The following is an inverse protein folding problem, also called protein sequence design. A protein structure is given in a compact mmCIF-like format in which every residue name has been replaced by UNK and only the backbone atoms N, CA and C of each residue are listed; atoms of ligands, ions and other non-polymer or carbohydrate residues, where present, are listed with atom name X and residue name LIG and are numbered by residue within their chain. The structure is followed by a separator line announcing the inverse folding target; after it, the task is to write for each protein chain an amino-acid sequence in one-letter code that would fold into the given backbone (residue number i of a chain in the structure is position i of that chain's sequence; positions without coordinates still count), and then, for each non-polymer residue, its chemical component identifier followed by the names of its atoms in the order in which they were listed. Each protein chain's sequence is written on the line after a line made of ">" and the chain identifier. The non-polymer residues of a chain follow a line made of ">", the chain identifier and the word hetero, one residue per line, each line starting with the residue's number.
data_IF_905254054799
#
_entry.id   IF_905254054799
#
_cell.length_a   1.000
_cell.length_b   1.000
_cell.length_c   1.000
_cell.angle_alpha   90.00
_cell.angle_beta   90.00
_cell.angle_gamma   90.00
#
_symmetry.space_group_name_H-M   'P 1'
#
loop_
_entity.id
_entity.type
_entity.pdbx_description
1 polymer ?
#
# COMPACT_ATOMS: atom_id res chain seq x y z
N UNK A 1 -18.27 102.03 -57.24
CA UNK A 1 -17.29 101.53 -55.91
C UNK A 1 -18.44 100.80 -55.30
N UNK A 2 -19.07 99.74 -55.08
CA UNK A 2 -18.44 98.05 -54.89
C UNK A 2 -19.04 97.21 -55.45
N UNK A 3 -18.10 96.07 -56.03
CA UNK A 3 -18.61 94.79 -56.82
C UNK A 3 -19.09 93.72 -56.48
N UNK A 4 -19.97 93.54 -57.13
CA UNK A 4 -20.23 91.67 -57.56
C UNK A 4 -20.79 90.81 -56.30
N UNK A 5 -21.52 89.94 -56.66
CA UNK A 5 -22.21 88.84 -57.07
C UNK A 5 -23.22 87.72 -57.53
N UNK A 6 -23.31 87.35 -58.01
CA UNK A 6 -24.30 86.38 -59.25
C UNK A 6 -25.24 85.27 -58.30
N UNK A 7 -26.36 84.84 -58.94
CA UNK A 7 -27.37 83.61 -58.42
C UNK A 7 -26.82 82.42 -58.29
N UNK A 8 -27.47 81.22 -58.43
CA UNK A 8 -28.33 80.51 -57.84
C UNK A 8 -28.46 79.52 -57.09
N UNK A 9 -28.90 78.49 -56.59
CA UNK A 9 -29.04 77.23 -56.30
C UNK A 9 -30.02 76.78 -56.32
N UNK A 10 -30.41 75.66 -57.03
CA UNK A 10 -31.81 74.69 -57.37
C UNK A 10 -31.04 73.51 -56.46
N UNK A 11 -31.90 73.24 -55.61
CA UNK A 11 -31.81 71.49 -55.15
C UNK A 11 -33.41 70.93 -54.60
N UNK A 12 -33.65 70.26 -55.66
CA UNK A 12 -35.34 69.28 -56.05
C UNK A 12 -35.22 68.50 -56.35
N UNK A 13 -34.09 67.57 -55.91
CA UNK A 13 -34.54 65.75 -56.36
C UNK A 13 -33.55 65.21 -55.78
N UNK A 14 -33.60 64.67 -54.44
CA UNK A 14 -32.71 64.04 -54.19
C UNK A 14 -32.99 63.73 -52.40
N UNK A 15 -34.71 63.13 -52.15
CA UNK A 15 -35.21 62.84 -50.69
C UNK A 15 -35.62 61.26 -51.10
N UNK A 16 -35.44 61.05 -52.38
CA UNK A 16 -36.55 59.03 -52.29
C UNK A 16 -35.92 58.18 -52.89
N UNK A 17 -34.62 58.71 -52.38
CA UNK A 17 -33.56 57.18 -52.73
C UNK A 17 -32.82 56.83 -51.33
N UNK A 18 -33.23 57.34 -50.45
CA UNK A 18 -32.36 56.87 -48.64
C UNK A 18 -33.57 56.33 -47.85
N UNK A 19 -34.78 55.58 -48.29
CA UNK A 19 -35.76 54.74 -47.40
C UNK A 19 -35.95 53.67 -48.29
N UNK A 20 -35.01 52.92 -49.03
CA UNK A 20 -35.00 51.53 -49.18
C UNK A 20 -33.86 50.32 -49.35
N UNK A 21 -32.63 51.01 -48.59
CA UNK A 21 -31.74 50.40 -48.35
C UNK A 21 -31.78 49.62 -46.78
N UNK A 22 -32.05 49.61 -46.05
CA UNK A 22 -32.49 48.98 -44.70
C UNK A 22 -32.77 48.00 -44.29
N UNK A 23 -32.99 46.50 -45.17
CA UNK A 23 -33.61 45.49 -45.05
C UNK A 23 -32.57 44.76 -45.46
N UNK A 24 -31.28 44.31 -45.07
CA UNK A 24 -30.60 43.47 -45.23
C UNK A 24 -30.92 42.49 -43.52
N UNK A 25 -31.82 41.84 -43.92
CA UNK A 25 -31.67 40.58 -42.64
C UNK A 25 -30.22 40.17 -42.57
N UNK A 26 -30.29 40.85 -41.20
CA UNK A 26 -28.89 39.95 -40.80
C UNK A 26 -29.05 38.33 -40.87
N UNK A 27 -28.78 37.64 -41.50
CA UNK A 27 -28.56 35.80 -41.78
C UNK A 27 -27.27 35.87 -40.56
N UNK A 28 -28.52 35.43 -39.17
CA UNK A 28 -28.38 34.70 -38.28
C UNK A 28 -27.45 33.38 -38.56
N UNK A 29 -26.04 33.67 -38.84
CA UNK A 29 -25.38 32.19 -38.77
C UNK A 29 -25.85 31.30 -37.70
N UNK A 30 -25.94 30.04 -38.44
CA UNK A 30 -26.90 29.16 -37.48
C UNK A 30 -25.34 28.39 -36.52
N UNK A 31 -25.78 28.32 -35.42
CA UNK A 31 -25.18 27.64 -34.44
C UNK A 31 -24.28 26.43 -35.05
N UNK A 32 -22.76 26.40 -35.03
CA UNK A 32 -21.84 25.22 -35.09
C UNK A 32 -22.55 24.12 -34.58
N UNK A 33 -22.78 22.80 -35.25
CA UNK A 33 -22.82 21.59 -34.78
C UNK A 33 -21.66 21.08 -34.23
N UNK A 34 -21.75 20.46 -32.99
CA UNK A 34 -20.43 19.78 -32.86
C UNK A 34 -20.80 18.48 -32.46
N UNK A 35 -20.12 17.33 -32.60
CA UNK A 35 -20.54 16.00 -32.24
C UNK A 35 -19.51 15.57 -31.39
N UNK A 36 -19.53 15.07 -29.63
CA UNK A 36 -18.78 14.85 -28.61
C UNK A 36 -18.71 13.67 -28.99
N UNK A 37 -17.29 12.95 -28.18
CA UNK A 37 -16.76 12.04 -28.31
C UNK A 37 -16.68 11.69 -27.08
N UNK A 38 -16.61 10.27 -26.90
CA UNK A 38 -16.19 9.97 -25.60
C UNK A 38 -14.47 10.25 -25.50
N UNK A 39 -14.53 10.08 -23.75
CA UNK A 39 -12.56 10.97 -23.99
C UNK A 39 -12.14 9.51 -23.76
N UNK A 40 -10.74 9.35 -24.19
CA UNK A 40 -10.12 7.94 -24.10
C UNK A 40 -9.19 8.35 -23.02
N UNK A 41 -9.26 7.40 -22.09
CA UNK A 41 -8.04 6.87 -21.11
C UNK A 41 -6.45 6.23 -22.14
N UNK A 42 -5.85 7.56 -21.93
CA UNK A 42 -4.13 7.26 -22.15
C UNK A 42 -3.52 6.67 -21.14
N UNK A 43 -3.44 6.59 -19.72
CA UNK A 43 -2.95 6.22 -18.86
C UNK A 43 -2.59 4.84 -18.52
N UNK A 44 -3.34 3.94 -19.58
CA UNK A 44 -2.93 2.86 -19.19
C UNK A 44 -3.60 1.87 -18.21
N UNK A 45 -4.22 2.54 -17.21
CA UNK A 45 -4.92 1.85 -16.01
C UNK A 45 -6.24 2.26 -15.97
N UNK A 46 -7.41 1.34 -16.12
CA UNK A 46 -8.34 1.48 -16.29
C UNK A 46 -8.67 2.02 -14.91
N UNK A 47 -8.43 2.05 -13.76
CA UNK A 47 -8.73 3.12 -12.65
C UNK A 47 -9.26 4.28 -12.57
N UNK A 48 -8.58 4.99 -14.12
CA UNK A 48 -9.48 6.34 -14.17
C UNK A 48 -10.40 6.61 -14.99
N UNK A 49 -11.06 5.35 -15.69
CA UNK A 49 -11.82 5.52 -16.40
C UNK A 49 -13.12 6.27 -15.76
N UNK A 50 -13.37 6.18 -14.63
CA UNK A 50 -14.51 7.38 -14.56
C UNK A 50 -14.39 8.65 -14.83
N UNK A 51 -12.84 9.26 -14.75
CA UNK A 51 -12.52 10.47 -14.88
C UNK A 51 -13.25 11.24 -16.44
N UNK A 52 -12.76 9.76 -17.33
CA UNK A 52 -13.65 10.21 -18.62
C UNK A 52 -15.18 10.46 -18.74
N UNK A 53 -16.26 10.24 -17.78
CA UNK A 53 -17.40 10.18 -17.31
C UNK A 53 -17.63 11.18 -16.97
N UNK A 54 -17.08 11.84 -15.97
CA UNK A 54 -17.07 13.44 -15.44
C UNK A 54 -16.78 14.51 -16.29
N UNK A 55 -15.59 14.17 -17.00
CA UNK A 55 -14.74 15.07 -18.00
C UNK A 55 -15.63 15.61 -19.35
N UNK A 56 -16.43 14.37 -19.50
CA UNK A 56 -17.30 14.52 -20.66
C UNK A 56 -18.68 14.93 -19.97
N UNK A 57 -18.95 14.95 -19.11
CA UNK A 57 -20.33 15.27 -18.86
C UNK A 57 -20.13 16.90 -18.52
N UNK A 58 -19.26 17.27 -18.10
CA UNK A 58 -18.88 18.54 -17.66
C UNK A 58 -18.48 19.29 -18.71
N UNK A 59 -18.32 19.01 -19.68
CA UNK A 59 -17.94 19.17 -21.19
C UNK A 59 -19.26 19.46 -22.12
N UNK A 60 -20.42 18.53 -21.96
CA UNK A 60 -20.84 18.95 -22.32
C UNK A 60 -21.97 19.73 -21.82
N UNK A 61 -22.15 19.75 -20.65
CA UNK A 61 -22.58 20.93 -19.72
C UNK A 61 -22.39 22.19 -19.80
N UNK A 62 -20.80 22.27 -20.10
CA UNK A 62 -20.22 24.01 -20.53
C UNK A 62 -20.88 24.31 -21.81
N UNK A 63 -20.00 23.24 -23.04
CA UNK A 63 -20.52 23.58 -24.34
C UNK A 63 -22.19 23.66 -24.81
N UNK A 64 -23.12 23.16 -24.02
CA UNK A 64 -24.82 23.61 -24.12
C UNK A 64 -24.82 24.78 -23.84
N UNK A 65 -24.40 24.65 -22.15
CA UNK A 65 -24.95 26.32 -21.37
C UNK A 65 -24.54 27.30 -22.28
N UNK A 66 -23.41 27.55 -23.11
CA UNK A 66 -22.91 28.32 -23.22
C UNK A 66 -23.91 29.13 -24.64
N UNK A 67 -24.80 28.49 -25.08
CA UNK A 67 -25.56 28.67 -26.49
C UNK A 67 -24.79 28.99 -27.57
N UNK A 68 -23.67 28.77 -28.20
CA UNK A 68 -22.72 29.30 -29.05
C UNK A 68 -22.50 28.16 -29.95
N UNK A 69 -23.31 26.75 -29.87
CA UNK A 69 -22.84 25.66 -30.27
C UNK A 69 -24.16 24.53 -30.20
N UNK A 70 -24.86 23.67 -31.21
CA UNK A 70 -25.57 22.83 -31.29
C UNK A 70 -25.27 21.68 -31.02
N UNK A 71 -25.66 20.46 -29.79
CA UNK A 71 -24.26 19.62 -29.23
C UNK A 71 -25.39 18.49 -29.98
N UNK A 72 -24.12 17.25 -30.23
CA UNK A 72 -24.96 16.57 -30.80
C UNK A 72 -23.70 15.08 -29.88
N UNK A 73 -24.47 14.22 -28.55
CA UNK A 73 -23.74 13.79 -27.68
C UNK A 73 -24.14 12.23 -28.50
N UNK A 74 -22.95 12.30 -29.23
CA UNK A 74 -22.79 10.84 -30.08
C UNK A 74 -22.94 9.24 -29.20
N UNK A 75 -22.60 9.22 -27.73
CA UNK A 75 -22.88 8.20 -26.72
C UNK A 75 -24.45 8.15 -26.36
N UNK A 76 -25.30 9.30 -26.10
CA UNK A 76 -26.92 9.09 -26.19
C UNK A 76 -27.19 9.00 -27.57
N UNK A 77 -26.82 9.10 -28.36
CA UNK A 77 -27.08 8.47 -30.00
C UNK A 77 -27.04 6.90 -30.18
N UNK A 78 -25.91 6.63 -29.74
CA UNK A 78 -25.27 5.30 -29.77
C UNK A 78 -26.44 4.33 -28.99
N UNK A 79 -26.78 4.59 -27.80
CA UNK A 79 -27.36 3.94 -26.76
C UNK A 79 -28.88 4.41 -27.06
N UNK A 80 -29.54 5.30 -27.89
CA UNK A 80 -31.07 5.67 -28.26
C UNK A 80 -30.83 4.47 -29.56
N UNK A 81 -30.12 4.29 -30.32
CA UNK A 81 -29.83 3.37 -31.42
C UNK A 81 -30.27 2.17 -30.64
N UNK A 82 -29.40 1.85 -29.84
CA UNK A 82 -28.98 0.58 -28.79
C UNK A 82 -30.55 0.11 -28.61
N UNK A 83 -31.43 1.21 -28.31
CA UNK A 83 -32.20 0.61 -27.80
C UNK A 83 -33.57 0.81 -28.54
N UNK A 84 -33.45 1.55 -29.76
CA UNK A 84 -34.19 1.58 -30.76
C UNK A 84 -34.30 0.03 -31.84
N UNK A 85 -33.23 -0.45 -31.83
CA UNK A 85 -32.76 -1.71 -32.28
C UNK A 85 -33.43 -2.66 -31.47
N UNK A 86 -33.08 -2.70 -29.93
CA UNK A 86 -34.22 -3.46 -29.15
C UNK A 86 -35.68 -3.43 -29.86
N UNK A 87 -36.18 -2.08 -29.38
CA UNK A 87 -37.68 -1.87 -29.46
C UNK A 87 -37.97 -2.36 -31.31
N UNK A 88 -37.16 -2.51 -32.12
CA UNK A 88 -37.80 -2.89 -33.97
C UNK A 88 -37.70 -3.99 -33.17
N UNK A 89 -36.67 -4.77 -32.65
CA UNK A 89 -36.39 -6.44 -32.08
C UNK A 89 -37.95 -6.80 -31.65
N UNK A 90 -39.12 -5.99 -31.11
CA UNK A 90 -39.96 -6.46 -30.93
C UNK A 90 -41.36 -6.13 -31.08
N UNK A 91 -41.12 -5.46 -32.32
CA UNK A 91 -42.22 -5.22 -33.46
C UNK A 91 -42.22 -4.81 -34.93
N UNK A 92 -42.39 -5.72 -35.75
CA UNK A 92 -42.15 -5.57 -37.64
C UNK A 92 -43.33 -4.70 -37.51
N UNK A 93 -43.13 -3.72 -38.05
CA UNK A 93 -43.82 -2.82 -39.82
C UNK A 93 -43.03 -1.50 -39.82
N UNK A 94 -42.57 -1.41 -40.55
CA UNK A 94 -41.77 -0.03 -41.27
C UNK A 94 -42.65 0.91 -41.75
N UNK A 95 -42.44 1.94 -42.21
CA UNK A 95 -41.39 2.92 -42.62
C UNK A 95 -40.66 4.57 -42.58
N UNK A 96 -39.74 4.96 -41.86
CA UNK A 96 -39.15 6.02 -43.26
C UNK A 96 -38.79 7.09 -42.01
N UNK A 97 -37.52 7.09 -41.86
CA UNK A 97 -36.79 8.56 -41.13
C UNK A 97 -35.23 8.13 -41.22
N UNK A 98 -34.71 8.20 -42.05
CA UNK A 98 -32.95 7.92 -41.98
C UNK A 98 -32.97 9.37 -41.20
N UNK A 99 -31.74 8.29 -39.87
CA UNK A 99 -30.92 9.44 -39.19
C UNK A 99 -29.84 9.18 -39.80
N UNK A 100 -29.28 10.19 -40.33
CA UNK A 100 -28.72 10.85 -41.14
C UNK A 100 -27.09 11.75 -39.79
N UNK A 101 -27.27 10.64 -38.99
CA UNK A 101 -26.43 10.75 -37.48
C UNK A 101 -25.04 11.35 -37.34
N UNK A 102 -24.47 11.02 -38.55
CA UNK A 102 -23.38 11.51 -38.60
C UNK A 102 -22.50 13.05 -39.97
N UNK A 103 -23.47 12.82 -41.13
CA UNK A 103 -23.70 13.36 -42.13
C UNK A 103 -23.86 14.73 -41.86
N UNK A 104 -24.13 15.53 -40.49
CA UNK A 104 -25.19 16.62 -40.10
C UNK A 104 -23.99 17.55 -38.78
N UNK A 105 -22.82 17.05 -38.56
CA UNK A 105 -22.04 17.54 -37.32
C UNK A 105 -20.98 18.80 -38.71
N UNK A 106 -20.71 19.79 -38.37
CA UNK A 106 -19.74 20.51 -38.79
C UNK A 106 -18.65 20.52 -38.19
N UNK A 107 -18.17 20.07 -36.66
CA UNK A 107 -17.19 20.06 -35.97
C UNK A 107 -16.94 18.35 -35.25
N UNK A 108 -16.39 17.58 -34.82
CA UNK A 108 -16.02 16.27 -34.18
C UNK A 108 -15.26 16.96 -33.45
N UNK A 109 -15.23 16.94 -32.06
CA UNK A 109 -14.03 17.04 -30.49
C UNK A 109 -14.22 15.67 -30.03
N UNK A 110 -12.58 15.14 -30.34
CA UNK A 110 -12.19 13.93 -29.50
C UNK A 110 -11.89 14.60 -28.78
N UNK A 111 -11.27 13.46 -27.90
CA UNK A 111 -10.66 13.91 -26.56
C UNK A 111 -9.50 12.90 -25.56
N UNK A 112 -8.87 12.87 -24.96
CA UNK A 112 -7.98 11.95 -24.28
C UNK A 112 -7.06 12.61 -23.52
N UNK A 113 -7.24 11.81 -22.12
CA UNK A 113 -6.46 12.13 -20.66
C UNK A 113 -5.20 11.24 -20.64
N UNK A 114 -4.46 11.67 -19.60
CA UNK A 114 -3.34 11.01 -19.38
C UNK A 114 -2.86 11.50 -17.77
N UNK A 115 -3.42 10.76 -16.86
CA UNK A 115 -2.43 11.08 -15.42
C UNK A 115 -1.21 11.07 -15.30
N UNK A 116 -0.37 11.83 -14.89
CA UNK A 116 1.09 12.06 -14.44
C UNK A 116 1.15 12.52 -13.11
N UNK A 117 1.22 11.53 -11.83
CA UNK A 117 1.33 12.21 -10.91
C UNK A 117 -0.29 12.06 -9.77
N UNK A 118 -0.11 13.29 -9.88
CA UNK A 118 -1.49 13.74 -9.25
C UNK A 118 -2.68 14.83 -10.01
N UNK A 119 -1.95 15.12 -11.30
CA UNK A 119 -2.19 16.30 -12.21
C UNK A 119 -2.96 15.26 -13.03
N UNK A 120 -4.01 15.51 -13.78
CA UNK A 120 -4.98 15.10 -14.81
C UNK A 120 -4.06 16.01 -16.26
N UNK A 121 -3.83 15.66 -17.38
CA UNK A 121 -3.54 16.23 -18.68
C UNK A 121 -4.60 15.76 -18.92
N UNK A 122 -5.06 17.01 -19.63
CA UNK A 122 -6.49 16.94 -20.59
C UNK A 122 -6.06 17.47 -22.11
N UNK A 123 -6.34 16.73 -23.24
CA UNK A 123 -6.07 16.60 -24.31
C UNK A 123 -7.56 16.76 -25.49
N UNK A 124 -8.00 18.20 -25.74
CA UNK A 124 -9.43 17.77 -27.14
C UNK A 124 -8.86 18.32 -28.45
N UNK A 125 -9.20 17.23 -29.06
CA UNK A 125 -9.19 17.71 -30.78
C UNK A 125 -10.40 17.68 -31.45
N UNK A 126 -10.51 19.63 -31.73
CA UNK A 126 -11.79 20.41 -32.76
C UNK A 126 -10.97 19.75 -34.24
N UNK A 127 -11.88 18.76 -34.54
CA UNK A 127 -11.82 18.70 -35.96
C UNK A 127 -13.15 19.63 -37.05
N UNK A 128 -12.76 19.91 -37.93
CA UNK A 128 -13.45 20.58 -38.91
C UNK A 128 -13.60 19.35 -39.89
N UNK A 129 -15.15 19.00 -40.07
CA UNK A 129 -15.24 17.95 -41.11
C UNK A 129 -15.22 18.39 -42.13
N UNK A 130 -15.27 19.19 -42.59
CA UNK A 130 -15.35 20.04 -43.99
C UNK A 130 -13.89 20.05 -44.73
N UNK A 131 -12.77 20.63 -43.65
CA UNK A 131 -11.47 21.19 -44.53
C UNK A 131 -10.61 19.73 -43.84
N UNK A 132 -11.12 18.70 -42.68
CA UNK A 132 -10.37 18.07 -41.59
C UNK A 132 -9.07 18.67 -41.14
N UNK A 133 -9.46 19.79 -41.02
CA UNK A 133 -8.74 20.81 -40.10
C UNK A 133 -8.89 20.34 -38.50
N UNK A 134 -7.61 20.28 -37.89
CA UNK A 134 -7.29 20.04 -36.54
C UNK A 134 -7.08 21.21 -35.72
N UNK A 135 -7.64 21.63 -34.54
CA UNK A 135 -7.23 22.33 -34.02
C UNK A 135 -6.89 21.54 -31.71
N UNK A 136 -5.95 22.21 -31.15
CA UNK A 136 -5.85 21.24 -30.36
C UNK A 136 -5.60 21.92 -29.03
N UNK A 137 -6.77 21.76 -28.18
CA UNK A 137 -6.23 22.17 -26.70
C UNK A 137 -5.88 21.29 -25.64
N UNK A 138 -5.16 21.67 -24.83
CA UNK A 138 -4.62 20.74 -23.79
C UNK A 138 -4.40 21.47 -22.58
N UNK A 139 -4.04 21.14 -21.68
CA UNK A 139 -3.85 21.84 -20.21
C UNK A 139 -4.05 20.80 -18.93
N UNK A 140 -3.52 20.72 -17.89
CA UNK A 140 -3.34 19.64 -16.85
C UNK A 140 -3.98 20.44 -15.29
N UNK A 141 -4.13 19.76 -14.51
CA UNK A 141 -4.74 19.94 -13.23
C UNK A 141 -5.50 19.12 -12.81
N UNK A 142 -6.27 19.07 -11.66
CA UNK A 142 -6.76 18.26 -10.68
C UNK A 142 -8.20 18.77 -10.42
N UNK A 143 -8.84 19.38 -11.19
CA UNK A 143 -9.81 19.94 -10.82
C UNK A 143 -10.88 20.13 -11.77
N UNK A 144 -11.92 20.80 -11.41
CA UNK A 144 -13.58 20.65 -12.62
C UNK A 144 -12.97 22.29 -13.41
N UNK A 145 -12.37 23.29 -12.62
CA UNK A 145 -11.74 24.25 -13.78
C UNK A 145 -11.13 24.15 -15.00
N UNK A 146 -10.17 22.86 -15.12
CA UNK A 146 -9.48 22.56 -16.16
C UNK A 146 -10.81 22.21 -17.31
N UNK A 147 -11.16 21.27 -17.13
CA UNK A 147 -12.53 21.08 -17.86
C UNK A 147 -12.87 22.72 -18.63
N UNK A 148 -13.60 23.63 -17.34
CA UNK A 148 -14.13 24.66 -17.89
C UNK A 148 -12.89 25.32 -19.07
N UNK A 149 -12.45 25.28 -18.66
CA UNK A 149 -10.85 26.62 -19.39
C UNK A 149 -10.58 26.19 -20.54
N UNK A 150 -11.04 24.50 -20.88
CA UNK A 150 -10.94 24.16 -22.28
C UNK A 150 -11.99 24.16 -22.89
N UNK A 151 -12.94 23.66 -22.49
CA UNK A 151 -14.41 24.15 -23.03
C UNK A 151 -14.24 25.46 -23.34
N UNK A 152 -14.24 26.54 -22.63
CA UNK A 152 -14.35 28.55 -23.07
C UNK A 152 -12.90 27.99 -24.72
N UNK A 153 -12.06 27.68 -24.46
CA UNK A 153 -11.22 27.69 -25.46
C UNK A 153 -11.59 26.91 -26.51
N UNK A 154 -12.42 26.24 -26.61
CA UNK A 154 -13.62 25.60 -27.49
C UNK A 154 -14.50 26.69 -28.06
N UNK A 155 -15.32 27.14 -27.31
CA UNK A 155 -16.35 28.42 -27.48
C UNK A 155 -15.63 29.20 -28.48
N UNK A 156 -14.66 29.84 -27.67
CA UNK A 156 -13.92 30.63 -27.91
C UNK A 156 -13.33 30.76 -30.10
N UNK A 157 -13.21 29.24 -30.02
CA UNK A 157 -12.71 29.10 -31.42
C UNK A 157 -13.62 28.98 -32.38
N UNK A 158 -15.00 28.42 -31.81
CA UNK A 158 -16.13 28.49 -32.56
C UNK A 158 -17.25 29.45 -32.82
N UNK A 159 -17.35 30.45 -31.79
CA UNK A 159 -18.27 31.34 -31.97
C UNK A 159 -17.43 32.67 -32.21
N UNK A 160 -16.03 32.74 -31.96
CA UNK A 160 -15.02 34.31 -31.71
C UNK A 160 -15.59 35.07 -30.39
N UNK A 161 -15.97 34.15 -29.31
CA UNK A 161 -16.34 34.79 -27.40
C UNK A 161 -15.92 33.86 -27.23
N UNK A 162 -15.27 33.98 -25.93
CA UNK A 162 -15.12 33.27 -25.08
C UNK A 162 -15.97 33.37 -23.62
N UNK A 163 -16.56 32.62 -23.49
CA UNK A 163 -17.70 32.53 -22.38
C UNK A 163 -16.70 32.55 -20.83
N UNK A 164 -17.16 32.79 -19.82
CA UNK A 164 -16.47 32.53 -18.47
C UNK A 164 -17.22 31.36 -17.49
N UNK A 165 -16.19 30.64 -17.57
CA UNK A 165 -16.96 29.31 -17.01
C UNK A 165 -15.93 29.14 -15.93
N UNK A 166 -14.71 29.38 -15.59
CA UNK A 166 -14.18 29.21 -14.41
C UNK A 166 -14.46 29.65 -13.46
N UNK A 167 -14.95 29.67 -12.17
CA UNK A 167 -14.80 30.37 -10.74
C UNK A 167 -13.79 29.94 -10.00
N UNK A 168 -13.65 30.97 -9.75
CA UNK A 168 -12.17 31.31 -8.57
C UNK A 168 -12.59 30.73 -7.35
N UNK A 169 -13.79 30.42 -6.88
CA UNK A 169 -14.57 29.95 -5.66
C UNK A 169 -15.13 28.30 -5.34
N UNK A 170 -15.25 27.72 -6.78
CA UNK A 170 -15.98 26.28 -6.81
C UNK A 170 -14.93 25.60 -7.54
N UNK A 171 -13.70 25.01 -7.03
CA UNK A 171 -13.07 24.17 -7.64
C UNK A 171 -13.10 22.74 -6.97
N UNK A 172 -13.91 21.66 -7.57
CA UNK A 172 -14.14 20.78 -6.62
C UNK A 172 -13.02 19.85 -7.56
N UNK A 173 -12.41 19.11 -7.15
CA UNK A 173 -11.19 18.25 -7.49
C UNK A 173 -12.05 16.80 -8.33
N UNK A 174 -11.88 16.33 -9.59
CA UNK A 174 -11.71 15.70 -10.69
C UNK A 174 -11.51 13.95 -10.57
N UNK A 175 -10.26 14.32 -9.63
CA UNK A 175 -9.21 13.04 -9.22
C UNK A 175 -9.96 12.34 -7.63
N UNK A 176 -10.97 11.52 -7.37
CA UNK A 176 -11.25 11.03 -6.54
C UNK A 176 -10.15 10.33 -5.84
N UNK A 177 -9.61 10.46 -5.04
CA UNK A 177 -8.86 9.44 -4.12
C UNK A 177 -9.74 8.78 -3.03
N UNK A 178 -11.28 9.06 -3.04
CA UNK A 178 -12.30 8.53 -2.41
C UNK A 178 -12.85 6.99 -2.57
N UNK A 179 -12.36 6.98 -3.95
CA UNK A 179 -12.69 5.37 -4.91
C UNK A 179 -11.90 4.40 -4.75
N UNK A 180 -10.91 4.26 -3.76
CA UNK A 180 -10.07 3.28 -3.63
C UNK A 180 -11.03 2.63 -2.45
N UNK A 181 -11.40 1.18 -2.90
CA UNK A 181 -11.86 -0.03 -2.20
C UNK A 181 -10.61 -0.40 -1.37
N UNK A 182 -11.63 -0.02 0.05
CA UNK A 182 -10.55 -0.02 1.64
C UNK A 182 -10.04 -1.53 1.27
N UNK A 183 -9.27 -1.30 1.78
CA UNK A 183 -8.72 -2.62 2.26
C UNK A 183 -8.77 -3.45 3.73
N UNK A 184 -8.09 -4.29 4.17
CA UNK A 184 -7.95 -4.99 5.51
C UNK A 184 -6.61 -5.73 6.09
N UNK A 185 -6.09 -5.58 7.03
CA UNK A 185 -4.74 -5.94 7.46
C UNK A 185 -5.61 -7.38 8.54
N UNK A 186 -5.14 -8.60 8.59
CA UNK A 186 -5.65 -9.54 9.57
C UNK A 186 -4.20 -9.79 10.72
N UNK A 187 -4.29 -9.30 11.70
CA UNK A 187 -3.74 -9.55 12.83
C UNK A 187 -3.78 -10.66 13.58
N UNK A 188 -2.56 -11.56 13.62
CA UNK A 188 -2.28 -12.64 14.66
C UNK A 188 -1.59 -12.80 14.91
N UNK A 189 -1.77 -12.55 16.39
CA UNK A 189 -1.13 -12.33 18.22
C UNK A 189 -1.11 -13.88 19.07
N UNK A 190 -0.59 -14.53 19.90
CA UNK A 190 -0.36 -15.51 20.74
C UNK A 190 -1.20 -14.51 22.10
N UNK A 191 -0.52 -13.43 21.99
CA UNK A 191 -0.46 -12.57 23.32
C UNK A 191 -2.41 -12.14 23.64
N UNK A 192 -2.47 -12.26 24.80
CA UNK A 192 -4.06 -11.93 25.60
C UNK A 192 -4.23 -10.80 25.48
N UNK A 193 -5.14 -9.66 25.48
CA UNK A 193 -5.23 -8.52 25.88
C UNK A 193 -4.30 -7.59 25.61
N UNK A 194 -3.11 -7.69 24.46
CA UNK A 194 -2.37 -6.67 23.99
C UNK A 194 -2.97 -5.55 23.25
N UNK A 195 -3.00 -4.07 23.70
CA UNK A 195 -3.50 -3.49 22.93
C UNK A 195 -2.87 -3.39 21.40
N UNK A 196 -3.60 -3.13 20.50
CA UNK A 196 -3.27 -2.99 19.27
C UNK A 196 -3.10 -1.44 18.56
N UNK A 197 -2.47 -0.84 18.03
CA UNK A 197 -2.16 0.58 17.95
C UNK A 197 -1.98 0.18 16.21
N UNK A 198 -2.95 1.43 15.74
CA UNK A 198 -2.48 1.43 13.62
C UNK A 198 -2.44 2.70 13.73
N UNK A 199 -1.42 3.33 13.22
CA UNK A 199 -0.58 4.54 12.48
C UNK A 199 -0.36 5.28 13.59
N UNK A 200 -0.23 5.07 14.88
CA UNK A 200 -0.43 4.99 16.68
C UNK A 200 -1.70 5.11 16.89
N UNK A 201 -3.11 5.29 16.59
CA UNK A 201 -4.15 5.23 17.02
C UNK A 201 -4.57 3.52 17.48
N UNK A 202 -4.91 4.04 18.75
CA UNK A 202 -5.26 2.74 19.21
C UNK A 202 -6.86 1.90 19.19
N UNK A 203 -7.29 0.56 18.55
CA UNK A 203 -7.67 0.31 17.54
C UNK A 203 -8.69 -0.65 18.11
N UNK A 204 -8.15 -1.33 19.72
CA UNK A 204 -8.37 -2.97 20.25
C UNK A 204 -7.61 -3.91 21.11
N UNK A 205 -8.21 -5.04 21.51
CA UNK A 205 -6.70 -5.36 21.87
C UNK A 205 -7.27 -7.27 21.28
N UNK A 206 -5.91 -7.53 21.49
CA UNK A 206 -5.34 -9.26 20.90
C UNK A 206 -6.30 -10.03 21.41
N UNK A 207 -6.57 -11.37 20.82
CA UNK A 207 -7.53 -12.52 21.30
C UNK A 207 -6.28 -13.42 22.20
N UNK A 208 -5.17 -13.56 21.66
CA UNK A 208 -3.91 -14.61 22.52
C UNK A 208 -4.19 -15.89 22.07
N UNK A 209 -5.55 -16.08 20.53
CA UNK A 209 -5.64 -17.04 19.62
C UNK A 209 -4.63 -17.06 18.72
N UNK A 210 -3.32 -17.77 18.35
CA UNK A 210 -3.10 -17.71 16.95
C UNK A 210 -3.50 -18.01 15.52
N UNK A 211 -4.81 -18.58 15.95
CA UNK A 211 -5.81 -18.97 14.94
C UNK A 211 -6.76 -18.06 14.56
N UNK A 212 -7.15 -17.11 15.52
CA UNK A 212 -8.44 -15.96 15.34
C UNK A 212 -7.68 -15.01 15.28
N UNK A 213 -7.82 -13.97 13.97
CA UNK A 213 -7.19 -13.23 13.69
C UNK A 213 -8.57 -11.41 13.69
N UNK A 214 -7.01 -10.48 14.82
CA UNK A 214 -8.18 -9.12 14.24
C UNK A 214 -8.29 -8.53 13.50
N UNK A 215 -9.25 -8.16 12.88
CA UNK A 215 -9.58 -7.65 11.78
C UNK A 215 -9.43 -6.49 12.01
N UNK A 216 -9.29 -5.69 11.16
CA UNK A 216 -8.61 -4.35 10.63
C UNK A 216 -9.07 -3.72 9.00
N UNK A 217 -10.26 -3.23 9.28
CA UNK A 217 -11.49 -3.19 8.25
C UNK A 217 -11.62 -1.86 7.67
N UNK A 218 -11.65 -0.96 6.85
CA UNK A 218 -11.71 -0.23 5.87
C UNK A 218 -10.32 0.92 5.93
N UNK A 219 -9.50 0.39 5.72
CA UNK A 219 -8.03 0.53 5.82
C UNK A 219 -8.38 1.33 4.20
N UNK A 220 -7.69 2.70 4.08
CA UNK A 220 -7.05 3.66 2.97
C UNK A 220 -5.87 2.48 2.49
N UNK A 221 -5.88 2.48 0.69
CA UNK A 221 -4.32 1.54 0.55
C UNK A 221 -3.10 2.89 0.93
N UNK A 222 -2.35 1.98 0.99
CA UNK A 222 -1.01 2.30 1.51
C UNK A 222 -0.25 1.61 2.49
N UNK A 223 1.12 2.38 2.96
CA UNK A 223 1.80 1.69 3.92
C UNK A 223 0.99 1.89 5.23
N UNK A 224 0.87 0.90 6.03
CA UNK A 224 0.30 1.59 7.70
C UNK A 224 1.26 0.39 8.52
N UNK A 225 1.22 1.24 9.88
CA UNK A 225 2.10 0.89 10.83
C UNK A 225 1.40 -0.02 11.76
N UNK A 226 1.55 -0.82 12.23
CA UNK A 226 1.03 -1.94 13.12
C UNK A 226 1.83 -1.98 14.11
N UNK A 227 1.42 -2.55 15.38
CA UNK A 227 1.46 -2.35 16.56
C UNK A 227 1.25 -2.98 17.85
N UNK A 228 1.95 -4.01 18.09
CA UNK A 228 1.43 -4.67 19.70
C UNK A 228 1.74 -3.85 21.04
N UNK A 229 1.06 -3.85 22.27
CA UNK A 229 1.55 -3.40 23.33
C UNK A 229 0.89 -4.27 25.04
N UNK A 230 1.47 -5.53 25.11
CA UNK A 230 1.27 -5.38 26.16
C UNK A 230 2.00 -5.09 27.36
N UNK A 231 2.84 -4.06 27.79
CA UNK A 231 3.51 -3.72 28.75
C UNK A 231 5.10 -3.95 28.79
N UNK A 232 5.16 -3.71 29.48
CA UNK A 232 7.31 -3.83 29.88
C UNK A 232 7.99 -5.25 29.77
N UNK A 233 6.91 -6.21 30.06
CA UNK A 233 7.68 -7.40 29.64
C UNK A 233 7.45 -8.58 28.81
N UNK A 234 6.64 -7.70 27.79
CA UNK A 234 6.31 -8.31 26.60
C UNK A 234 6.93 -7.31 25.53
N UNK A 235 7.41 -8.19 24.00
CA UNK A 235 7.51 -7.63 22.87
C UNK A 235 8.37 -8.43 22.01
N UNK A 236 9.54 -7.95 20.93
CA UNK A 236 10.51 -8.51 20.66
C UNK A 236 11.80 -8.47 21.16
N UNK A 237 12.49 -9.27 21.42
CA UNK A 237 14.11 -9.30 21.44
C UNK A 237 15.25 -8.87 20.19
N UNK A 238 15.52 -7.87 20.58
CA UNK A 238 16.68 -7.84 18.62
C UNK A 238 17.70 -8.31 18.97
N UNK A 239 18.33 -9.05 18.57
CA UNK A 239 19.56 -9.54 18.56
C UNK A 239 20.92 -9.16 17.37
N UNK A 240 22.18 -8.88 17.67
CA UNK A 240 22.61 -9.16 18.88
C UNK A 240 22.70 -8.56 20.54
N UNK A 241 22.33 -7.20 20.66
CA UNK A 241 22.26 -6.14 21.26
C UNK A 241 21.25 -6.41 22.39
N UNK A 242 20.94 -7.52 22.26
CA UNK A 242 19.50 -7.78 23.64
C UNK A 242 18.81 -6.98 23.65
N UNK A 243 18.13 -6.17 23.05
CA UNK A 243 17.06 -4.91 23.24
C UNK A 243 15.47 -5.33 23.29
N UNK A 244 14.96 -4.79 23.93
CA UNK A 244 13.47 -5.06 24.46
C UNK A 244 12.66 -3.92 23.91
N UNK A 245 11.41 -4.00 22.80
CA UNK A 245 10.97 -3.42 22.11
C UNK A 245 9.34 -3.93 21.86
N UNK A 246 8.40 -3.10 21.74
CA UNK A 246 7.05 -3.46 21.56
C UNK A 246 7.29 -3.91 19.93
N UNK A 247 6.48 -4.72 19.80
CA UNK A 247 6.94 -5.20 17.86
C UNK A 247 5.70 -4.18 17.51
N UNK A 248 6.62 -3.61 15.91
CA UNK A 248 5.88 -3.05 14.85
C UNK A 248 5.74 -2.93 13.14
N UNK A 249 5.29 -3.45 12.51
CA UNK A 249 5.27 -3.84 11.61
C UNK A 249 4.74 -2.76 10.56
N UNK A 250 5.62 -2.58 8.88
CA UNK A 250 4.94 -1.56 8.24
C UNK A 250 4.21 -2.91 7.34
N UNK A 251 2.88 -2.17 6.90
CA UNK A 251 2.17 -3.38 6.16
C UNK A 251 1.92 -2.56 4.43
N UNK A 252 2.02 -3.07 3.79
CA UNK A 252 1.26 -2.23 2.41
C UNK A 252 0.17 -2.60 2.31
N UNK A 253 -1.04 -2.37 2.61
CA UNK A 253 -2.20 -2.44 2.04
C UNK A 253 -3.24 -2.08 0.73
N UNK A 254 -3.45 -2.70 0.10
CA UNK A 254 -3.34 -2.74 -1.35
C UNK A 254 -5.24 -2.79 -1.31
N UNK A 255 -5.58 -1.69 -2.28
CA UNK A 255 -6.93 -1.26 -2.49
C UNK A 255 -7.68 -3.28 -2.85
N UNK A 256 -8.98 -2.93 -1.80
CA UNK A 256 -10.00 -4.25 -1.94
C UNK A 256 -9.18 -5.43 -1.64
N UNK A 257 -8.14 -5.70 -1.05
CA UNK A 257 -7.30 -6.60 -0.19
C UNK A 257 -6.74 -6.68 1.09
N UNK A 258 -7.30 -7.83 1.34
CA UNK A 258 -6.92 -8.83 2.88
C UNK A 258 -5.02 -8.65 3.09
N UNK A 259 -4.31 -8.13 3.79
CA UNK A 259 -2.98 -8.29 4.22
C UNK A 259 -2.95 -9.25 5.57
N UNK A 260 -1.79 -9.91 5.25
CA UNK A 260 -1.87 -10.62 7.11
C UNK A 260 -0.17 -10.44 7.53
N UNK A 261 -0.87 -9.72 8.72
CA UNK A 261 0.59 -9.95 9.70
C UNK A 261 0.45 -10.98 10.94
N UNK A 262 1.69 -11.39 11.45
CA UNK A 262 1.88 -11.66 12.62
C UNK A 262 2.45 -11.24 13.39
N UNK A 263 2.17 -10.99 14.56
CA UNK A 263 3.09 -10.61 15.47
C UNK A 263 3.83 -11.60 16.23
N UNK A 264 5.10 -11.72 16.46
CA UNK A 264 6.02 -12.65 16.98
C UNK A 264 6.24 -12.72 18.93
N UNK A 265 5.77 -11.32 19.23
CA UNK A 265 5.58 -11.14 20.64
C UNK A 265 5.62 -12.39 21.54
N UNK A 266 6.53 -12.21 22.56
CA UNK A 266 6.33 -13.44 23.85
C UNK A 266 6.80 -12.65 24.70
N UNK A 267 7.00 -12.99 26.52
CA UNK A 267 7.32 -12.92 27.23
C UNK A 267 8.72 -12.92 27.22
N UNK A 268 9.56 -11.96 27.58
CA UNK A 268 10.58 -11.36 27.14
C UNK A 268 11.64 -12.64 28.17
N UNK A 269 11.37 -13.35 29.77
CA UNK A 269 12.07 -14.07 29.76
C UNK A 269 12.09 -15.70 29.75
N UNK A 270 11.37 -15.26 28.36
CA UNK A 270 10.96 -17.09 27.91
C UNK A 270 12.42 -17.10 26.73
N UNK A 271 12.18 -15.73 26.09
CA UNK A 271 13.39 -15.61 25.37
C UNK A 271 14.81 -15.75 25.70
N UNK A 272 15.06 -15.20 26.70
CA UNK A 272 16.32 -14.54 27.69
C UNK A 272 16.22 -16.34 28.26
N UNK A 273 15.29 -16.88 28.59
CA UNK A 273 15.60 -17.97 29.44
C UNK A 273 16.38 -19.38 28.18
N UNK A 274 15.90 -19.34 26.44
CA UNK A 274 16.37 -19.47 25.62
C UNK A 274 17.41 -19.25 25.11
N UNK A 275 17.75 -18.15 25.26
CA UNK A 275 18.94 -17.51 24.88
C UNK A 275 20.32 -17.57 25.87
N UNK A 276 20.31 -18.02 27.19
CA UNK A 276 20.90 -17.83 28.26
C UNK A 276 21.19 -19.63 28.50
N UNK A 277 20.44 -20.56 27.90
CA UNK A 277 20.80 -21.96 27.82
C UNK A 277 21.13 -22.48 26.71
N UNK A 278 22.38 -22.35 26.18
CA UNK A 278 23.23 -23.18 25.32
C UNK A 278 23.16 -24.85 24.87
N UNK A 279 23.73 -25.53 25.87
CA UNK A 279 23.19 -26.72 26.31
C UNK A 279 22.32 -27.07 27.46
N UNK A 280 21.48 -28.17 26.88
CA UNK A 280 20.59 -28.90 28.66
C UNK A 280 20.27 -30.15 28.28
N UNK A 281 21.59 -31.49 28.60
CA UNK A 281 20.89 -32.52 27.99
C UNK A 281 20.92 -33.54 29.37
N UNK A 282 20.03 -34.40 29.23
CA UNK A 282 19.68 -35.67 30.37
C UNK A 282 20.55 -36.73 29.38
N UNK A 283 21.58 -37.05 29.47
CA UNK A 283 21.58 -38.40 28.11
C UNK A 283 21.54 -39.52 29.18
N UNK A 284 21.17 -41.19 28.37
CA UNK A 284 20.79 -42.32 28.90
C UNK A 284 22.65 -42.63 29.08
N UNK A 285 22.77 -42.63 30.43
CA UNK A 285 23.97 -43.15 30.49
C UNK A 285 23.86 -44.83 30.50
N UNK A 286 24.77 -45.21 29.31
CA UNK A 286 25.05 -46.95 29.32
C UNK A 286 26.44 -47.30 28.84
N UNK A 287 27.03 -47.43 30.25
CA UNK A 287 28.69 -47.67 29.85
C UNK A 287 28.98 -49.25 28.95
N UNK A 288 29.69 -49.13 28.37
CA UNK A 288 31.00 -49.93 27.16
C UNK A 288 31.40 -51.13 28.00
N UNK A 289 31.86 -51.61 27.53
CA UNK A 289 32.72 -53.26 27.72
C UNK A 289 33.82 -52.48 28.63
N UNK A 290 34.51 -51.39 29.18
CA UNK A 290 35.70 -50.87 29.52
C UNK A 290 34.86 -49.99 30.90
N UNK A 291 33.80 -50.20 30.74
CA UNK A 291 32.82 -49.23 32.01
C UNK A 291 32.88 -47.82 31.84
N UNK A 292 33.23 -47.19 30.12
CA UNK A 292 33.15 -46.07 30.19
C UNK A 292 31.73 -45.77 29.31
N UNK A 293 31.41 -44.37 29.65
CA UNK A 293 30.29 -43.29 29.12
C UNK A 293 31.09 -42.30 28.56
N UNK A 294 30.75 -41.49 27.49
CA UNK A 294 31.31 -40.36 26.98
C UNK A 294 30.01 -40.00 25.69
N UNK A 295 29.76 -38.36 26.25
CA UNK A 295 28.80 -37.57 25.80
C UNK A 295 29.75 -36.44 25.44
N UNK A 296 29.23 -35.62 24.39
CA UNK A 296 29.87 -34.16 23.78
C UNK A 296 29.06 -33.40 23.16
N UNK A 297 28.53 -32.40 23.15
CA UNK A 297 27.72 -31.41 22.98
C UNK A 297 28.78 -30.10 22.27
N UNK A 298 28.65 -29.70 20.70
CA UNK A 298 28.91 -28.29 20.25
C UNK A 298 28.31 -27.30 21.13
N UNK A 299 28.80 -26.28 20.84
CA UNK A 299 27.74 -24.77 21.16
C UNK A 299 28.44 -23.92 20.16
N UNK A 300 27.14 -23.09 20.02
CA UNK A 300 27.38 -21.65 19.19
C UNK A 300 26.52 -20.86 19.02
N UNK A 301 26.87 -19.44 19.83
CA UNK A 301 26.18 -18.68 19.83
C UNK A 301 27.10 -17.07 19.21
N UNK A 302 25.76 -15.88 19.54
CA UNK A 302 26.63 -14.56 19.51
C UNK A 302 26.60 -13.96 20.44
N UNK A 303 27.64 -13.80 21.34
CA UNK A 303 27.58 -12.63 22.32
C UNK A 303 26.45 -11.20 22.23
N UNK A 304 26.44 -10.54 23.45
CA UNK A 304 25.75 -9.31 23.42
C UNK A 304 26.65 -8.19 22.77
N UNK A 305 27.63 -8.22 22.24
CA UNK A 305 28.76 -7.63 21.41
C UNK A 305 28.45 -7.87 20.18
N UNK A 306 27.54 -8.65 19.86
CA UNK A 306 28.11 -9.59 18.00
C UNK A 306 28.76 -10.31 18.05
N UNK A 307 29.95 -10.83 18.84
CA UNK A 307 30.53 -11.93 18.16
C UNK A 307 30.87 -12.86 18.77
N UNK A 308 30.81 -14.11 17.43
CA UNK A 308 30.07 -15.13 17.43
C UNK A 308 31.34 -16.04 18.32
N UNK A 309 30.52 -17.16 18.83
CA UNK A 309 31.55 -17.78 20.40
C UNK A 309 31.19 -19.50 20.05
N UNK A 310 32.32 -20.04 19.76
CA UNK A 310 32.10 -21.66 19.58
C UNK A 310 32.71 -22.05 20.63
N UNK A 311 31.96 -23.13 21.15
CA UNK A 311 32.72 -23.94 22.06
C UNK A 311 32.43 -26.00 22.08
N UNK A 312 32.25 -26.16 23.19
CA UNK A 312 31.87 -27.57 23.26
C UNK A 312 31.73 -27.97 25.09
N UNK A 313 31.06 -28.80 25.16
CA UNK A 313 30.93 -29.43 26.83
C UNK A 313 31.22 -30.97 26.47
N UNK A 314 32.14 -31.83 26.84
CA UNK A 314 32.27 -33.29 27.21
C UNK A 314 32.21 -33.89 28.93
N UNK A 315 31.37 -34.66 28.67
CA UNK A 315 31.52 -35.17 29.63
C UNK A 315 31.43 -36.81 29.91
N UNK A 316 32.56 -37.44 30.85
CA UNK A 316 33.32 -38.59 30.35
C UNK A 316 33.34 -39.10 32.24
N UNK A 317 32.37 -41.08 31.73
CA UNK A 317 32.05 -41.10 32.87
C UNK A 317 32.70 -42.53 33.24
N UNK A 318 33.22 -43.00 34.20
CA UNK A 318 33.88 -44.12 34.59
C UNK A 318 33.13 -44.81 35.42
N UNK A 319 32.62 -46.27 35.52
CA UNK A 319 31.76 -46.63 36.66
C UNK A 319 32.45 -47.49 37.92
N UNK A 320 32.21 -47.26 39.16
CA UNK A 320 32.76 -47.75 39.70
C UNK A 320 33.13 -49.86 39.95
N UNK A 321 34.85 -49.60 40.54
CA UNK A 321 35.17 -50.69 40.14
C UNK A 321 35.17 -51.65 41.18
N UNK A 322 34.20 -51.45 42.20
CA UNK A 322 33.81 -52.48 42.69
C UNK A 322 32.21 -52.54 43.10
N UNK A 323 31.44 -53.07 43.92
CA UNK A 323 30.04 -52.75 44.19
C UNK A 323 29.76 -51.66 45.24
N UNK A 324 29.10 -50.82 45.53
CA UNK A 324 29.14 -49.78 45.99
C UNK A 324 30.20 -48.83 46.23
N UNK A 325 31.25 -48.75 45.45
CA UNK A 325 31.90 -47.92 45.21
C UNK A 325 31.71 -46.33 44.68
N UNK A 326 32.39 -45.47 44.47
CA UNK A 326 32.20 -44.33 43.85
C UNK A 326 32.60 -44.47 42.21
N UNK A 327 32.12 -43.62 41.57
CA UNK A 327 32.71 -43.99 39.97
C UNK A 327 33.11 -42.25 39.75
N UNK A 328 33.99 -42.30 38.79
CA UNK A 328 34.96 -41.09 38.49
C UNK A 328 33.95 -40.67 37.21
N UNK A 329 34.67 -39.37 37.36
CA UNK A 329 33.83 -38.43 36.28
C UNK A 329 34.80 -37.10 35.68
N UNK A 330 34.97 -36.98 34.53
CA UNK A 330 35.86 -35.75 34.48
C UNK A 330 34.72 -34.96 33.23
N UNK A 331 34.27 -33.47 33.83
CA UNK A 331 33.91 -32.41 32.82
C UNK A 331 34.76 -31.59 31.91
N UNK A 332 34.66 -31.56 30.86
CA UNK A 332 36.26 -30.82 29.84
C UNK A 332 34.79 -30.05 28.97
N UNK A 333 35.20 -28.86 29.27
CA UNK A 333 35.01 -27.63 28.11
C UNK A 333 35.66 -26.98 27.83
N UNK A 334 35.25 -26.83 26.25
CA UNK A 334 35.89 -25.83 25.78
C UNK A 334 35.22 -24.32 25.63
N UNK A 335 35.66 -23.28 25.24
CA UNK A 335 35.08 -22.20 24.67
C UNK A 335 36.26 -20.90 23.85
N UNK A 336 36.03 -20.96 22.71
CA UNK A 336 37.45 -19.66 22.04
C UNK A 336 38.29 -20.41 21.85
N UNK A 337 38.61 -21.81 21.89
CA UNK A 337 40.42 -22.40 21.96
C UNK A 337 40.86 -22.42 23.63
N UNK A 338 40.08 -21.94 24.56
CA UNK A 338 40.23 -21.99 25.89
C UNK A 338 39.66 -23.75 26.69
N UNK A 339 40.49 -24.22 27.21
CA UNK A 339 40.04 -25.27 27.36
C UNK A 339 40.18 -25.84 28.66
N UNK A 340 38.84 -26.07 30.23
CA UNK A 340 39.22 -26.52 31.18
C UNK A 340 38.86 -27.80 31.75
N UNK A 341 39.50 -28.42 32.32
CA UNK A 341 38.93 -30.09 32.77
C UNK A 341 38.79 -30.29 34.32
N UNK A 342 37.61 -30.77 34.83
CA UNK A 342 37.16 -30.61 36.30
C UNK A 342 36.71 -32.38 36.35
N UNK A 343 37.97 -32.85 37.35
CA UNK A 343 37.48 -34.23 37.79
C UNK A 343 36.66 -34.57 38.84
N UNK A 344 35.72 -34.85 39.13
CA UNK A 344 35.35 -35.73 40.43
C UNK A 344 35.03 -36.73 40.40
N UNK A 345 34.43 -37.31 42.23
CA UNK A 345 33.88 -38.58 41.84
C UNK A 345 32.18 -38.32 43.01
N UNK A 346 31.26 -39.47 41.99
CA UNK A 346 30.40 -39.17 42.48
C UNK A 346 29.84 -40.75 43.08
N UNK A 347 29.54 -40.71 44.66
CA UNK A 347 29.38 -41.60 45.43
C UNK A 347 27.65 -42.46 44.47
N UNK A 348 27.34 -44.11 45.57
CA UNK A 348 25.78 -44.33 44.87
C UNK A 348 24.97 -43.50 45.86
N UNK A 349 23.84 -43.37 45.65
CA UNK A 349 22.66 -42.86 46.47
C UNK A 349 22.70 -41.60 46.53
N UNK A 350 23.82 -40.48 45.75
CA UNK A 350 24.12 -39.15 46.14
C UNK A 350 24.68 -38.43 45.10
N UNK A 351 24.01 -37.39 44.64
CA UNK A 351 24.46 -36.46 43.71
C UNK A 351 25.65 -35.49 43.76
N UNK A 352 26.26 -35.58 42.59
CA UNK A 352 27.56 -35.19 42.58
C UNK A 352 27.66 -34.00 41.21
N UNK A 353 28.43 -32.92 41.79
CA UNK A 353 28.23 -31.59 40.62
C UNK A 353 29.88 -31.54 40.42
N UNK A 354 29.70 -30.79 38.80
CA UNK A 354 30.82 -30.08 38.40
C UNK A 354 31.19 -28.84 38.46
N UNK A 355 31.30 -27.54 38.26
CA UNK A 355 31.37 -26.64 37.04
C UNK A 355 32.51 -26.50 36.95
N UNK A 356 32.62 -25.86 35.64
CA UNK A 356 33.73 -24.80 35.36
C UNK A 356 33.50 -23.61 34.18
N UNK A 357 33.89 -22.55 34.67
CA UNK A 357 33.61 -21.42 33.92
C UNK A 357 34.46 -21.05 33.06
N UNK A 358 34.06 -20.62 31.47
CA UNK A 358 35.01 -20.32 30.44
C UNK A 358 34.49 -18.93 29.96
N UNK A 359 35.36 -17.50 30.26
CA UNK A 359 34.22 -16.68 29.00
C UNK A 359 33.10 -16.20 30.21
N UNK A 360 32.42 -16.28 29.08
CA UNK A 360 30.91 -15.46 29.15
C UNK A 360 30.42 -17.22 29.30
N UNK A 361 30.76 -18.33 29.55
CA UNK A 361 29.65 -19.32 29.51
C UNK A 361 30.15 -19.96 30.88
N UNK A 362 29.18 -20.55 31.90
CA UNK A 362 29.56 -21.47 32.86
C UNK A 362 28.86 -23.26 32.36
N UNK A 363 29.91 -24.02 32.44
CA UNK A 363 29.29 -25.38 32.33
C UNK A 363 29.35 -26.06 33.49
N UNK A 364 28.09 -26.79 33.62
CA UNK A 364 28.04 -27.39 34.63
C UNK A 364 27.72 -29.18 33.92
N UNK A 365 27.56 -30.06 34.97
CA UNK A 365 27.18 -31.10 34.78
C UNK A 365 27.22 -31.95 36.51
N UNK A 366 25.37 -32.37 36.73
CA UNK A 366 25.30 -33.38 37.55
C UNK A 366 24.98 -34.97 37.40
N UNK A 367 25.46 -35.24 38.11
CA UNK A 367 25.74 -37.23 38.31
C UNK A 367 24.97 -37.92 39.45
N UNK A 368 23.92 -38.52 39.09
CA UNK A 368 23.40 -39.02 40.60
C UNK A 368 23.45 -40.72 39.74
N UNK A 369 23.88 -41.86 40.80
CA UNK A 369 23.51 -42.70 40.80
C UNK A 369 22.32 -43.67 42.01
N UNK A 370 21.29 -44.00 41.19
CA UNK A 370 20.17 -44.35 42.11
C UNK A 370 19.62 -45.65 41.34
N UNK A 371 19.50 -46.54 42.36
CA UNK A 371 18.94 -47.93 42.19
C UNK A 371 19.16 -48.76 40.92
N UNK A 372 20.90 -48.68 41.32
CA UNK A 372 21.86 -49.10 39.51
C UNK A 372 21.89 -48.55 38.54
N UNK A 373 20.82 -47.33 38.77
CA UNK A 373 21.07 -46.58 37.23
C UNK A 373 21.95 -45.33 37.69
N UNK A 374 22.46 -44.92 36.69
CA UNK A 374 23.44 -43.97 36.60
C UNK A 374 22.23 -42.58 35.57
N UNK A 375 22.49 -41.00 36.38
CA UNK A 375 21.66 -40.38 35.33
C UNK A 375 22.90 -39.28 35.39
N UNK A 376 23.15 -38.36 33.82
CA UNK A 376 23.72 -37.74 34.00
C UNK A 376 23.05 -36.32 33.05
N UNK A 377 23.01 -34.87 33.67
CA UNK A 377 22.53 -33.75 33.55
C UNK A 377 23.91 -33.07 33.05
N UNK A 378 23.65 -32.11 31.69
CA UNK A 378 25.11 -31.80 31.25
C UNK A 378 24.19 -29.96 30.85
N UNK A 379 24.81 -28.81 31.33
CA UNK A 379 24.39 -27.94 30.82
C UNK A 379 25.34 -27.02 30.29
N UNK A 380 25.42 -25.87 29.94
CA UNK A 380 26.09 -24.69 29.23
C UNK A 380 25.41 -23.38 29.17
N UNK A 381 25.67 -22.63 30.20
CA UNK A 381 24.61 -21.63 30.48
C UNK A 381 25.55 -19.79 30.14
N UNK A 382 25.02 -19.15 29.51
CA UNK A 382 26.12 -17.68 29.44
C UNK A 382 25.54 -16.87 29.86
N UNK A 383 26.74 -16.28 30.74
CA UNK A 383 26.24 -15.19 31.58
C UNK A 383 26.24 -13.96 31.72
N UNK A 384 26.28 -13.40 29.90
CA UNK A 384 25.96 -12.05 29.67
C UNK A 384 24.55 -11.75 29.36
N UNK A 385 23.33 -12.94 29.60
CA UNK A 385 22.26 -13.04 29.86
C UNK A 385 21.75 -13.42 30.70
N UNK A 386 20.71 -12.44 31.55
CA UNK A 386 19.72 -12.93 32.84
C UNK A 386 18.75 -12.73 32.49
N UNK A 387 17.63 -13.19 33.53
CA UNK A 387 16.29 -13.11 33.56
C UNK A 387 16.03 -11.63 33.92
N UNK A 388 15.12 -10.41 33.74
CA UNK A 388 14.65 -9.59 33.91
C UNK A 388 15.99 -8.46 33.26
N UNK A 389 16.68 -8.62 32.55
CA UNK A 389 17.33 -7.99 31.90
C UNK A 389 16.45 -6.79 31.10
N UNK A 390 15.42 -7.24 30.45
CA UNK A 390 14.41 -6.24 30.64
C UNK A 390 14.08 -5.08 30.95
N UNK A 391 14.09 -5.23 32.43
CA UNK A 391 13.53 -4.66 33.61
C UNK A 391 15.02 -3.20 34.04
N UNK A 392 16.01 -3.86 33.55
CA UNK A 392 17.40 -2.90 33.88
C UNK A 392 17.29 -1.86 33.10
#
# INVERSE_FOLDING_TARGET
>A
MVRIVRRPAAAGAAVLAFLLGALCPLLAAAAPRVAVLALENRSGDPRYDYVGGIAQGLLLYDLSSSGAVELLDRGAIDALLKERELSLSAIAASPAGGFEGISSADYVLAGEYLLLGSELRLTLKLIDVASSRVVTFSDSGSTENLVHALAEGVVERLSGKRPVLVEEGRSRSILSLRDETPGSIALFSPLVDAQVFLDGAFIGYTKGDRRVPLLLEGLEPGTHEVSTDLGRDFGVVKLPEVSFSPWKAYVLVRSGKRETVVDPSTHFNDVLYRLKRLVSEDPKVAFDAAGRFFAEYPISFEDRAGTPREGRIALELFAPAEPGGAGRAALTAWLDGESRTVSFSWPEGEESEARAAIGLVEFSVSVESRYGRVRARIEAERSDVDQGMHRQ
#
